data_IF_169057041665
#
_entry.id   IF_169057041665
#
_cell.length_a   1.000
_cell.length_b   1.000
_cell.length_c   1.000
_cell.angle_alpha   90.00
_cell.angle_beta   90.00
_cell.angle_gamma   90.00
#
_symmetry.space_group_name_H-M   'P 1'
#
loop_
_entity.id
_entity.type
_entity.pdbx_description
1 polymer ?
#
# COMPACT_ATOMS: atom_id res chain seq x y z
N UNK A 1 -19.57 31.67 39.96
CA UNK A 1 -19.18 31.47 38.49
C UNK A 1 -17.45 31.28 38.52
N UNK A 2 -16.47 31.83 39.02
CA UNK A 2 -14.92 32.19 38.83
C UNK A 2 -14.35 30.49 39.52
N UNK A 3 -14.82 29.59 40.29
CA UNK A 3 -14.69 27.90 40.43
C UNK A 3 -15.40 27.26 39.09
N UNK A 4 -16.03 27.34 38.41
CA UNK A 4 -17.05 26.62 37.63
C UNK A 4 -15.93 27.22 36.33
N UNK A 5 -15.85 28.34 36.01
CA UNK A 5 -14.62 28.72 34.78
C UNK A 5 -13.18 27.95 35.28
N UNK A 6 -12.34 27.82 36.35
CA UNK A 6 -11.24 27.43 36.66
C UNK A 6 -11.65 25.99 36.29
N UNK A 7 -12.29 25.50 36.75
CA UNK A 7 -12.82 24.21 36.60
C UNK A 7 -13.16 23.17 35.31
N UNK A 8 -13.52 24.09 34.55
CA UNK A 8 -13.65 24.31 33.26
C UNK A 8 -12.22 24.02 32.77
N UNK A 9 -11.57 24.96 32.53
CA UNK A 9 -10.07 25.59 32.29
C UNK A 9 -9.16 24.52 32.53
N UNK A 10 -9.23 23.72 33.83
CA UNK A 10 -8.55 22.98 34.37
C UNK A 10 -9.16 21.45 33.51
N UNK A 11 -10.22 21.69 33.08
CA UNK A 11 -10.64 20.38 32.87
C UNK A 11 -10.11 20.11 31.02
N UNK A 12 -10.20 21.11 30.51
CA UNK A 12 -9.62 21.86 29.33
C UNK A 12 -8.13 21.36 29.34
N UNK A 13 -7.55 21.76 30.10
CA UNK A 13 -6.57 21.71 29.99
C UNK A 13 -5.44 20.36 30.53
N UNK A 14 -6.58 19.36 30.90
CA UNK A 14 -6.40 17.85 31.15
C UNK A 14 -6.69 17.16 30.17
N UNK A 15 -7.87 17.36 29.62
CA UNK A 15 -8.40 16.83 28.52
C UNK A 15 -7.45 17.01 27.08
N UNK A 16 -6.39 18.54 27.46
CA UNK A 16 -5.02 18.47 26.67
C UNK A 16 -3.80 17.59 26.57
N UNK A 17 -3.86 16.98 27.48
CA UNK A 17 -3.13 15.93 28.11
C UNK A 17 -3.35 14.42 28.20
N UNK A 18 -4.35 14.31 28.07
CA UNK A 18 -5.39 13.11 28.11
C UNK A 18 -4.92 11.82 26.73
N UNK A 19 -4.58 10.72 26.94
CA UNK A 19 -4.45 10.40 25.74
C UNK A 19 -5.66 9.62 25.31
N UNK A 20 -5.80 9.84 24.11
CA UNK A 20 -6.99 9.26 22.97
C UNK A 20 -7.85 7.86 22.82
N UNK A 21 -8.70 7.15 23.13
CA UNK A 21 -8.91 5.95 22.72
C UNK A 21 -8.39 5.41 21.31
N UNK A 22 -8.18 4.52 21.41
CA UNK A 22 -6.92 3.26 19.88
C UNK A 22 -8.02 3.66 19.04
N UNK A 23 -9.94 3.64 19.08
CA UNK A 23 -10.16 3.49 17.62
C UNK A 23 -10.05 5.55 17.13
N UNK A 24 -9.90 6.22 17.95
CA UNK A 24 -9.00 7.97 17.37
C UNK A 24 -8.30 7.99 16.10
N UNK A 25 -7.45 6.69 16.17
CA UNK A 25 -6.15 6.36 15.75
C UNK A 25 -7.15 5.65 14.30
N UNK A 26 -8.37 4.50 14.37
CA UNK A 26 -8.66 4.25 13.33
C UNK A 26 -8.90 5.19 12.03
N UNK A 27 -9.90 6.28 12.87
CA UNK A 27 -10.22 7.51 12.23
C UNK A 27 -9.36 8.95 11.77
N UNK A 28 -8.03 8.75 12.60
CA UNK A 28 -7.09 9.73 12.04
C UNK A 28 -6.39 9.69 11.18
N UNK A 29 -6.20 7.78 10.82
CA UNK A 29 -5.21 7.55 10.24
C UNK A 29 -5.13 7.42 8.37
N UNK A 30 -6.84 7.32 8.39
CA UNK A 30 -7.23 7.20 6.93
C UNK A 30 -7.81 9.12 6.60
N UNK A 31 -7.81 9.95 7.69
CA UNK A 31 -8.19 10.75 7.22
C UNK A 31 -6.50 11.63 7.08
N UNK A 32 -5.60 11.41 8.00
CA UNK A 32 -4.68 11.79 7.66
C UNK A 32 -3.76 11.53 6.07
N UNK A 33 -4.20 10.01 5.96
CA UNK A 33 -4.09 9.68 4.57
C UNK A 33 -4.54 10.55 3.26
N UNK A 34 -5.30 10.99 3.51
CA UNK A 34 -6.40 11.61 2.70
C UNK A 34 -7.42 10.83 1.95
N UNK A 35 -7.87 9.85 2.45
CA UNK A 35 -8.71 8.66 1.86
C UNK A 35 -9.95 9.51 1.72
N UNK A 36 -10.42 9.59 0.02
CA UNK A 36 -11.37 9.96 -0.57
C UNK A 36 -11.09 10.79 -0.80
N UNK A 37 -10.16 12.17 -0.94
CA UNK A 37 -9.92 13.53 -0.65
C UNK A 37 -9.57 14.09 -1.97
N UNK A 38 -8.48 12.72 -2.36
CA UNK A 38 -7.93 13.56 -3.00
C UNK A 38 -8.23 13.31 -5.11
N UNK A 39 -7.51 13.41 -5.91
CA UNK A 39 -8.29 13.71 -7.53
C UNK A 39 -7.18 14.21 -8.34
N UNK A 40 -7.10 13.42 -9.38
CA UNK A 40 -6.26 14.28 -10.43
C UNK A 40 -4.42 13.81 -10.53
N UNK A 41 -3.75 14.42 -10.66
CA UNK A 41 -2.05 13.98 -10.74
C UNK A 41 -1.68 14.91 -9.68
N UNK A 42 -2.07 15.97 -9.54
CA UNK A 42 -1.36 16.66 -8.07
C UNK A 42 -1.95 15.72 -6.81
N UNK A 43 -3.44 15.40 -7.05
CA UNK A 43 -3.92 14.61 -6.02
C UNK A 43 -2.69 13.04 -5.70
N UNK A 44 -2.50 12.63 -6.69
CA UNK A 44 -1.66 11.33 -6.93
C UNK A 44 -0.23 12.02 -6.43
N UNK A 45 0.24 12.77 -6.81
CA UNK A 45 1.43 13.68 -6.39
C UNK A 45 1.23 13.03 -4.71
N UNK A 46 0.80 14.04 -4.33
CA UNK A 46 0.31 14.18 -3.05
C UNK A 46 0.53 12.61 -1.95
N UNK A 47 -0.24 11.82 -2.63
CA UNK A 47 -0.60 10.54 -1.86
C UNK A 47 0.63 9.74 -2.28
N UNK A 48 1.28 9.85 -2.82
CA UNK A 48 2.69 9.07 -3.69
C UNK A 48 3.91 9.62 -2.50
N UNK A 49 4.02 10.83 -2.23
CA UNK A 49 4.68 11.94 -1.92
C UNK A 49 4.52 11.14 0.03
N UNK A 50 3.49 11.20 0.73
CA UNK A 50 2.76 10.45 1.95
C UNK A 50 3.53 9.31 1.84
N UNK A 51 2.85 8.16 0.67
CA UNK A 51 3.36 6.92 0.59
C UNK A 51 4.73 6.38 0.30
N UNK A 52 5.95 7.50 0.49
CA UNK A 52 7.72 7.71 -0.03
C UNK A 52 7.74 6.75 0.07
N UNK A 53 8.24 5.63 -0.19
CA UNK A 53 9.54 4.09 0.65
C UNK A 53 8.01 3.57 0.93
N UNK A 54 7.06 3.48 0.81
CA UNK A 54 5.96 2.31 1.82
C UNK A 54 6.13 1.23 1.15
N UNK A 55 6.39 -0.29 1.52
CA UNK A 55 6.14 -1.04 0.83
C UNK A 55 5.18 -1.90 0.89
N UNK A 56 4.74 -1.86 -0.53
CA UNK A 56 2.96 -2.89 -0.06
C UNK A 56 2.95 -3.98 -1.69
N UNK A 57 2.05 -4.69 -1.62
CA UNK A 57 1.87 -5.67 -2.94
C UNK A 57 1.45 -5.00 -3.92
N UNK A 58 2.28 -5.09 -5.04
CA UNK A 58 1.63 -4.64 -6.23
C UNK A 58 0.85 -4.63 -6.64
N UNK A 59 0.05 -5.72 -6.35
CA UNK A 59 -1.42 -6.16 -6.55
C UNK A 59 -2.71 -5.18 -5.97
N UNK A 60 -2.38 -4.59 -4.81
CA UNK A 60 -3.01 -3.95 -4.22
C UNK A 60 -3.11 -2.95 -4.53
N UNK A 61 -1.51 -2.24 -4.84
CA UNK A 61 -1.40 -0.74 -5.00
C UNK A 61 -2.10 0.24 -5.95
N UNK A 62 -2.27 -0.26 -7.61
CA UNK A 62 -3.15 0.36 -7.88
C UNK A 62 -5.02 0.19 -8.03
N UNK A 63 -5.01 -0.76 -7.41
CA UNK A 63 -6.62 -1.49 -7.15
C UNK A 63 -7.53 -1.40 -5.53
N UNK A 64 -6.69 -0.57 -4.70
CA UNK A 64 -7.01 -0.59 -3.55
C UNK A 64 -5.95 0.84 -2.81
N UNK A 65 -4.53 0.44 -2.84
CA UNK A 65 -4.10 1.81 -2.28
C UNK A 65 -4.18 3.22 -2.64
N UNK A 66 -3.72 3.44 -3.78
CA UNK A 66 -4.26 4.15 -4.31
C UNK A 66 -5.23 5.36 -5.00
N UNK A 67 -6.71 4.21 -5.41
CA UNK A 67 -7.56 4.75 -5.62
C UNK A 67 -8.59 4.73 -4.15
N UNK A 68 -7.88 4.13 -3.26
CA UNK A 68 -8.23 4.73 -1.77
C UNK A 68 -8.18 6.23 -1.57
N UNK A 69 -7.61 6.55 -2.47
CA UNK A 69 -7.19 8.39 -1.99
C UNK A 69 -7.34 9.20 -2.79
N UNK A 70 -7.02 8.62 -3.96
CA UNK A 70 -7.67 9.55 -5.81
C UNK A 70 -8.92 8.76 -6.24
N UNK A 71 -9.72 9.70 -5.93
CA UNK A 71 -11.10 9.14 -6.78
C UNK A 71 -11.04 8.91 -7.83
N UNK A 72 -10.46 9.12 -8.59
CA UNK A 72 -9.87 9.40 -10.48
C UNK A 72 -9.30 8.26 -10.68
N UNK A 73 -8.64 7.86 -9.75
CA UNK A 73 -7.27 6.65 -10.13
C UNK A 73 -7.16 6.24 -11.27
N UNK A 74 -6.35 6.30 -12.63
CA UNK A 74 -6.51 5.37 -13.56
C UNK A 74 -4.69 5.11 -13.57
N UNK A 75 -4.46 4.22 -13.77
CA UNK A 75 -3.14 3.39 -14.16
C UNK A 75 -2.34 4.71 -14.66
N UNK A 76 -3.23 5.32 -15.92
CA UNK A 76 -2.13 6.01 -16.76
C UNK A 76 -1.71 7.23 -16.02
N UNK A 77 -1.83 7.31 -14.57
CA UNK A 77 -2.13 8.73 -14.17
C UNK A 77 -0.75 8.58 -13.49
N UNK A 78 -0.10 6.95 -13.13
CA UNK A 78 0.92 6.71 -12.64
C UNK A 78 2.07 6.55 -13.66
N UNK A 79 1.49 5.95 -14.75
CA UNK A 79 2.52 6.29 -16.04
C UNK A 79 2.67 7.49 -16.19
N UNK A 80 2.18 8.92 -16.22
CA UNK A 80 2.34 9.95 -16.49
C UNK A 80 3.77 10.58 -15.56
N UNK A 81 3.42 10.26 -14.19
CA UNK A 81 4.27 10.68 -13.50
C UNK A 81 5.52 9.74 -13.45
N UNK A 82 5.65 8.77 -13.87
CA UNK A 82 6.59 7.65 -13.88
C UNK A 82 7.45 7.94 -15.42
N UNK A 83 6.55 8.01 -16.20
CA UNK A 83 7.72 8.41 -17.48
C UNK A 83 7.56 10.33 -17.84
N UNK A 84 7.06 11.00 -16.80
CA UNK A 84 7.57 12.27 -16.61
C UNK A 84 9.32 12.16 -15.78
N UNK A 85 9.55 11.02 -15.22
CA UNK A 85 10.75 11.11 -13.83
C UNK A 85 10.19 11.53 -12.61
N UNK A 86 9.08 12.45 -12.71
CA UNK A 86 8.77 13.00 -11.13
C UNK A 86 8.82 11.54 -10.02
N UNK A 87 8.20 10.49 -10.72
CA UNK A 87 7.97 9.27 -9.66
C UNK A 87 9.13 7.47 -10.44
N UNK A 88 9.51 7.02 -9.43
CA UNK A 88 10.29 6.08 -9.37
C UNK A 88 9.65 4.98 -8.39
N UNK A 89 9.97 3.88 -9.06
CA UNK A 89 9.23 2.44 -8.47
C UNK A 89 10.63 1.85 -8.32
N UNK A 90 10.76 1.05 -7.06
CA UNK A 90 11.51 0.00 -6.57
C UNK A 90 11.22 -1.45 -5.95
N UNK A 91 11.01 -2.54 -6.90
CA UNK A 91 10.68 -3.92 -6.37
C UNK A 91 11.62 -3.76 -5.18
N UNK A 92 11.16 -5.13 -4.32
CA UNK A 92 11.59 -5.84 -2.80
C UNK A 92 11.38 -7.10 -2.94
N UNK A 93 10.97 -7.83 -3.89
CA UNK A 93 11.10 -9.29 -4.51
C UNK A 93 9.77 -9.42 -4.81
N UNK A 94 9.35 -11.08 -4.80
CA UNK A 94 8.46 -11.36 -5.24
C UNK A 94 7.40 -12.30 -4.26
N UNK A 95 6.70 -12.49 -3.99
CA UNK A 95 5.43 -13.10 -3.22
C UNK A 95 4.88 -14.22 -3.41
N UNK A 96 4.15 -15.11 -2.78
CA UNK A 96 3.82 -16.62 -3.12
C UNK A 96 2.17 -16.50 -4.34
N UNK A 97 2.13 -16.77 -5.09
CA UNK A 97 1.05 -16.46 -5.87
C UNK A 97 0.83 -15.78 -6.32
N UNK A 98 1.91 -15.31 -7.07
CA UNK A 98 1.98 -14.15 -8.36
C UNK A 98 2.41 -12.99 -8.49
N UNK A 99 2.27 -12.11 -7.01
CA UNK A 99 2.69 -11.06 -6.63
C UNK A 99 3.92 -10.54 -6.40
N UNK A 100 4.03 -9.21 -6.11
CA UNK A 100 5.51 -8.67 -6.08
C UNK A 100 5.34 -7.59 -4.62
N UNK A 101 6.58 -7.23 -3.83
CA UNK A 101 5.93 -6.17 -3.22
C UNK A 101 7.32 -4.64 -3.79
N UNK A 102 6.52 -3.89 -3.60
CA UNK A 102 6.98 -2.86 -4.54
C UNK A 102 6.79 -1.31 -3.76
N UNK A 103 7.43 -0.17 -3.92
CA UNK A 103 7.56 1.03 -3.35
C UNK A 103 7.58 2.20 -4.18
N UNK A 104 7.05 3.21 -4.29
CA UNK A 104 6.93 4.37 -4.61
C UNK A 104 7.93 5.37 -4.24
N UNK A 105 8.31 6.11 -4.99
CA UNK A 105 9.31 7.24 -4.57
C UNK A 105 9.15 8.91 -5.18
N UNK A 106 8.77 9.19 -4.65
CA UNK A 106 8.86 10.89 -5.69
C UNK A 106 10.71 10.90 -5.80
N UNK A 107 10.96 11.20 -7.48
CA UNK A 107 12.45 11.05 -7.71
C UNK A 107 13.52 12.52 -6.89
N UNK A 108 13.06 13.76 -6.20
CA UNK A 108 13.75 14.20 -5.84
C UNK A 108 14.22 13.75 -3.81
N UNK A 109 13.41 13.31 -3.88
CA UNK A 109 14.08 12.21 -2.58
C UNK A 109 14.30 10.83 -2.71
N UNK A 110 14.47 10.46 -3.87
CA UNK A 110 15.03 8.65 -3.80
C UNK A 110 16.07 8.66 -3.41
N UNK A 111 16.84 9.03 -3.36
CA UNK A 111 18.40 9.02 -3.18
C UNK A 111 18.29 8.90 -1.36
N UNK A 112 17.15 9.26 -0.56
CA UNK A 112 17.12 9.18 0.92
C UNK A 112 16.13 8.18 1.23
N UNK A 113 14.60 7.63 0.40
CA UNK A 113 13.72 7.10 0.03
C UNK A 113 14.21 5.60 0.23
N UNK A 114 14.71 5.51 -0.83
CA UNK A 114 15.09 3.69 -1.28
C UNK A 114 15.72 3.02 -0.30
N UNK A 115 15.70 1.81 -0.04
CA UNK A 115 16.49 1.49 0.81
C UNK A 115 17.80 1.11 1.23
N UNK A 116 18.70 0.94 1.89
CA UNK A 116 20.00 0.84 2.19
C UNK A 116 20.69 -0.25 0.99
N UNK A 117 21.65 -0.32 0.60
CA UNK A 117 21.85 -1.43 -0.46
C UNK A 117 22.41 -2.66 1.33
N UNK A 118 22.59 -2.36 2.19
CA UNK A 118 23.38 -3.04 3.33
C UNK A 118 21.73 -3.48 4.02
N UNK A 119 20.75 -3.19 3.41
CA UNK A 119 19.14 -4.01 3.97
C UNK A 119 18.44 -5.25 3.35
N UNK A 120 19.33 -5.05 2.27
CA UNK A 120 19.41 -6.39 0.58
C UNK A 120 20.39 -7.07 1.27
N UNK A 121 19.83 -8.52 1.47
CA UNK A 121 20.51 -9.75 1.72
C UNK A 121 21.50 -10.02 0.83
N UNK A 122 22.71 -10.11 1.35
CA UNK A 122 24.21 -10.36 0.69
C UNK A 122 23.84 -11.77 -0.48
N UNK A 123 22.85 -12.63 0.22
CA UNK A 123 22.47 -13.94 -0.30
C UNK A 123 21.87 -13.75 -1.67
N UNK A 124 21.19 -12.86 -1.76
CA UNK A 124 19.97 -13.13 -2.83
C UNK A 124 20.64 -11.59 -3.46
N UNK A 125 21.52 -11.40 -3.99
CA UNK A 125 22.22 -10.48 -4.82
C UNK A 125 22.42 -11.33 -6.26
N UNK A 126 21.47 -10.85 -6.99
CA UNK A 126 22.19 -11.98 -8.44
C UNK A 126 23.30 -11.70 -8.67
N UNK A 127 24.51 -12.31 -9.20
CA UNK A 127 25.84 -12.57 -9.25
C UNK A 127 26.49 -12.87 -10.20
N UNK A 128 25.89 -13.42 -11.34
CA UNK A 128 26.26 -13.72 -12.37
C UNK A 128 26.97 -12.87 -13.51
N UNK A 129 27.86 -13.43 -14.52
CA UNK A 129 28.52 -12.22 -15.17
C UNK A 129 26.91 -11.45 -16.07
N UNK A 130 26.25 -12.38 -16.34
CA UNK A 130 25.20 -11.56 -17.04
C UNK A 130 24.24 -10.48 -16.08
N UNK A 131 24.05 -10.32 -15.17
CA UNK A 131 23.74 -9.52 -13.98
C UNK A 131 24.75 -8.09 -14.17
N UNK A 132 25.86 -8.46 -13.84
CA UNK A 132 27.30 -7.65 -13.74
C UNK A 132 27.58 -6.61 -14.69
N UNK A 133 27.21 -8.06 -16.32
CA UNK A 133 26.86 -6.69 -17.31
C UNK A 133 25.64 -6.39 -17.57
N UNK A 134 24.73 -6.82 -17.34
CA UNK A 134 23.42 -5.44 -17.01
C UNK A 134 23.57 -4.31 -16.54
N UNK A 135 24.17 -4.64 -15.11
CA UNK A 135 24.78 -3.39 -14.13
C UNK A 135 25.62 -2.48 -14.86
N UNK A 136 26.75 -2.81 -15.47
CA UNK A 136 27.58 -2.12 -15.95
C UNK A 136 27.05 -1.47 -17.97
N UNK A 137 25.81 -2.07 -18.49
CA UNK A 137 25.84 -1.53 -19.34
C UNK A 137 24.69 -0.21 -18.95
N UNK A 138 24.11 -0.28 -17.60
CA UNK A 138 22.85 0.84 -17.54
C UNK A 138 24.06 1.88 -16.51
N UNK A 139 25.02 1.54 -16.21
CA UNK A 139 26.21 2.39 -15.57
C UNK A 139 26.14 3.74 -16.14
N UNK A 140 26.29 4.79 -15.59
CA UNK A 140 26.88 6.53 -16.45
C UNK A 140 25.41 6.89 -16.37
N UNK A 141 24.15 6.12 -15.51
CA UNK A 141 23.05 6.98 -16.15
C UNK A 141 22.05 7.09 -17.05
N UNK A 142 22.65 5.66 -18.43
CA UNK A 142 21.84 4.95 -19.47
C UNK A 142 20.20 4.32 -19.33
N UNK A 143 19.48 4.60 -19.40
CA UNK A 143 18.12 3.99 -20.19
C UNK A 143 17.90 3.52 -21.03
N UNK A 144 17.81 2.19 -21.33
CA UNK A 144 17.64 1.37 -22.16
C UNK A 144 16.18 1.00 -22.69
N UNK A 145 15.71 0.40 -23.83
CA UNK A 145 14.91 -0.52 -24.62
C UNK A 145 15.57 -1.87 -24.42
N UNK A 146 14.63 -2.88 -24.35
CA UNK A 146 15.48 -4.04 -24.11
C UNK A 146 16.34 -4.29 -25.00
N UNK A 147 15.84 -4.46 -25.98
CA UNK A 147 16.63 -4.40 -27.32
C UNK A 147 17.98 -3.81 -27.28
N UNK A 148 17.78 -2.83 -27.24
CA UNK A 148 19.41 -2.11 -27.15
C UNK A 148 20.52 -2.43 -25.97
N UNK A 149 19.20 -2.62 -25.21
CA UNK A 149 20.22 -3.61 -23.83
C UNK A 149 20.83 -5.16 -24.09
N UNK A 150 20.12 -5.86 -24.44
CA UNK A 150 20.62 -7.10 -25.15
C UNK A 150 22.10 -6.71 -26.05
N UNK A 151 21.94 -5.93 -26.93
CA UNK A 151 23.24 -5.85 -27.44
C UNK A 151 24.64 -5.32 -26.75
N UNK A 152 24.11 -4.01 -25.97
CA UNK A 152 24.82 -3.93 -25.08
C UNK A 152 25.65 -4.58 -24.20
N UNK A 153 24.72 -5.48 -23.74
CA UNK A 153 25.37 -6.87 -22.85
C UNK A 153 25.99 -7.75 -23.46
N UNK A 154 25.62 -8.26 -24.59
CA UNK A 154 26.61 -8.68 -25.64
C UNK A 154 27.99 -8.60 -25.78
N UNK A 155 27.74 -6.98 -25.89
CA UNK A 155 29.15 -6.43 -26.55
C UNK A 155 30.25 -6.55 -25.62
N UNK A 156 29.48 -6.26 -24.05
CA UNK A 156 30.24 -6.69 -22.56
C UNK A 156 31.19 -7.59 -22.38
N UNK A 157 30.28 -9.01 -22.35
CA UNK A 157 30.66 -9.80 -22.36
C UNK A 157 31.47 -10.66 -23.62
N UNK A 158 31.36 -10.13 -24.92
CA UNK A 158 32.33 -10.26 -25.81
C UNK A 158 33.88 -9.97 -25.30
N UNK A 159 33.79 -9.18 -24.26
CA UNK A 159 35.11 -8.41 -24.24
C UNK A 159 36.01 -8.87 -23.21
N UNK A 160 36.41 -9.86 -23.58
CA UNK A 160 37.35 -10.58 -23.04
C UNK A 160 38.53 -12.15 -23.59
N UNK A 161 38.49 -11.16 -25.52
CA UNK A 161 39.56 -12.13 -25.91
C UNK A 161 39.06 -13.66 -26.69
N UNK A 162 37.67 -14.08 -26.51
CA UNK A 162 37.11 -14.94 -27.55
C UNK A 162 36.67 -14.70 -28.34
N UNK A 163 37.30 -15.63 -29.69
CA UNK A 163 36.75 -15.61 -31.06
C UNK A 163 35.80 -16.04 -31.55
N UNK A 164 34.64 -16.58 -30.56
CA UNK A 164 33.55 -16.58 -30.67
C UNK A 164 32.86 -15.65 -30.04
N UNK A 165 31.60 -14.25 -30.16
CA UNK A 165 31.14 -13.28 -29.28
C UNK A 165 29.91 -14.99 -28.32
N UNK A 166 29.89 -14.75 -27.33
CA UNK A 166 28.97 -15.58 -26.22
C UNK A 166 27.85 -14.95 -26.98
N UNK A 167 26.88 -15.40 -27.66
CA UNK A 167 25.59 -14.84 -27.45
C UNK A 167 24.44 -14.95 -26.40
N UNK A 168 24.36 -13.98 -25.70
CA UNK A 168 23.21 -14.26 -25.02
C UNK A 168 21.67 -13.98 -25.35
N UNK A 169 21.03 -15.35 -24.93
CA UNK A 169 19.42 -14.74 -25.72
C UNK A 169 19.11 -13.87 -24.83
N UNK A 170 18.56 -12.92 -25.40
CA UNK A 170 17.45 -12.20 -24.80
C UNK A 170 16.71 -12.23 -23.77
N UNK A 171 16.33 -13.56 -23.66
CA UNK A 171 15.48 -14.11 -22.38
C UNK A 171 16.43 -13.80 -21.15
N UNK A 172 17.38 -14.15 -21.62
CA UNK A 172 18.74 -14.17 -20.14
C UNK A 172 18.77 -13.28 -20.00
N UNK A 173 19.08 -11.74 -20.72
CA UNK A 173 18.56 -10.73 -20.38
C UNK A 173 17.73 -10.05 -19.19
N UNK A 174 16.31 -10.55 -20.43
CA UNK A 174 15.32 -10.33 -19.38
C UNK A 174 15.23 -10.57 -17.93
N UNK A 175 14.92 -12.15 -17.68
CA UNK A 175 14.83 -12.16 -16.63
C UNK A 175 16.13 -12.00 -15.22
N UNK A 176 17.29 -11.39 -16.33
CA UNK A 176 18.55 -10.86 -15.39
C UNK A 176 17.97 -9.38 -14.59
N UNK A 177 17.59 -8.67 -15.69
CA UNK A 177 16.80 -7.20 -15.82
C UNK A 177 15.99 -7.58 -14.59
N UNK A 178 14.70 -8.52 -14.16
CA UNK A 178 13.82 -8.75 -13.69
C UNK A 178 14.27 -9.04 -11.92
N UNK A 179 15.43 -10.28 -11.95
CA UNK A 179 16.19 -10.10 -11.08
C UNK A 179 16.86 -9.11 -10.17
N UNK A 180 17.47 -8.35 -10.97
CA UNK A 180 17.66 -6.89 -10.24
C UNK A 180 17.10 -5.68 -10.29
N UNK A 181 15.47 -5.89 -10.96
CA UNK A 181 14.22 -5.42 -10.34
C UNK A 181 13.72 -5.56 -8.66
N UNK A 182 14.23 -6.78 -8.67
CA UNK A 182 13.28 -7.73 -7.10
C UNK A 182 14.60 -7.29 -6.26
N UNK A 183 15.74 -7.29 -6.83
CA UNK A 183 17.14 -6.58 -5.80
C UNK A 183 17.26 -5.15 -5.41
N UNK A 184 16.36 -4.45 -5.83
CA UNK A 184 16.00 -2.96 -5.92
C UNK A 184 17.17 -2.86 -6.97
N UNK A 185 17.70 -2.90 -7.80
CA UNK A 185 18.76 -2.13 -8.22
C UNK A 185 18.37 -1.41 -9.66
N UNK A 186 17.38 -2.27 -10.80
CA UNK A 186 17.28 -1.79 -11.91
C UNK A 186 15.46 -1.25 -11.58
N UNK A 187 15.29 -0.77 -12.37
CA UNK A 187 13.89 0.42 -12.76
C UNK A 187 13.39 0.83 -13.85
N UNK A 188 11.95 0.82 -14.05
CA UNK A 188 11.60 1.15 -15.23
C UNK A 188 10.85 2.61 -15.51
N UNK A 189 10.35 3.25 -16.48
CA UNK A 189 10.08 4.56 -16.85
C UNK A 189 8.36 4.32 -17.07
N UNK A 190 7.63 3.11 -16.48
CA UNK A 190 6.51 2.73 -16.25
C UNK A 190 6.04 1.82 -15.43
N UNK A 191 5.00 1.48 -14.97
CA UNK A 191 4.89 0.30 -14.22
C UNK A 191 3.91 -0.72 -15.26
N UNK A 192 3.92 -0.21 -16.53
CA UNK A 192 3.52 -1.22 -17.54
C UNK A 192 4.29 -2.51 -17.49
N UNK A 193 5.48 -2.36 -17.45
CA UNK A 193 5.93 -4.19 -17.63
C UNK A 193 5.62 -4.74 -16.51
N UNK A 194 5.69 -4.17 -15.06
CA UNK A 194 5.32 -4.64 -13.88
C UNK A 194 4.00 -5.13 -14.04
N UNK A 195 2.92 -4.85 -14.67
CA UNK A 195 1.61 -5.44 -14.77
C UNK A 195 1.58 -6.66 -16.00
N UNK A 196 2.32 -6.04 -16.78
CA UNK A 196 2.11 -7.26 -17.65
C UNK A 196 2.96 -8.74 -16.87
N UNK A 197 3.81 -8.63 -16.06
CA UNK A 197 4.52 -9.43 -15.43
C UNK A 197 3.84 -10.17 -14.54
N UNK A 198 3.37 -9.69 -13.98
CA UNK A 198 2.40 -10.09 -12.64
C UNK A 198 0.60 -9.92 -13.14
N UNK A 199 0.51 -10.08 -14.49
CA UNK A 199 -0.54 -10.29 -15.08
C UNK A 199 -1.90 -9.78 -14.33
N UNK A 200 -1.08 -8.54 -13.99
CA UNK A 200 -2.33 -7.92 -13.54
C UNK A 200 -2.96 -7.00 -14.36
N UNK A 201 -4.09 -7.49 -14.56
CA UNK A 201 -4.91 -6.93 -15.86
C UNK A 201 -5.45 -5.17 -16.23
N UNK A 202 -4.47 -4.62 -17.03
CA UNK A 202 -5.01 -3.37 -17.62
C UNK A 202 -6.57 -3.62 -17.99
N UNK A 203 -7.33 -3.23 -17.73
CA UNK A 203 -8.67 -2.30 -18.79
C UNK A 203 -7.97 -1.49 -19.72
N UNK A 204 -8.06 -1.88 -20.63
CA UNK A 204 -7.35 -1.19 -21.62
C UNK A 204 -7.78 -0.09 -21.56
N UNK A 205 -7.56 1.16 -21.60
CA UNK A 205 -8.33 2.17 -21.76
C UNK A 205 -8.28 2.95 -22.83
N UNK A 206 -9.62 3.01 -23.06
CA UNK A 206 -10.40 3.45 -24.59
C UNK A 206 -10.25 5.24 -23.94
N UNK A 207 -9.09 5.44 -24.55
CA UNK A 207 -9.23 7.35 -24.50
C UNK A 207 -10.76 7.76 -25.07
N UNK A 208 -11.67 8.76 -24.51
CA UNK A 208 -13.01 9.12 -24.77
C UNK A 208 -12.78 9.82 -25.97
N UNK A 209 -12.57 10.21 -27.49
CA UNK A 209 -12.52 10.06 -28.65
C UNK A 209 -11.81 11.55 -28.86
N UNK A 210 -10.68 11.78 -29.19
CA UNK A 210 -10.15 12.99 -29.97
C UNK A 210 -9.65 12.56 -31.33
N UNK A 211 -10.34 13.37 -31.99
CA UNK A 211 -10.35 13.68 -33.18
C UNK A 211 -9.95 12.28 -34.18
N UNK A 212 -10.55 12.68 -35.70
CA UNK A 212 -10.47 11.47 -36.46
C UNK A 212 -8.86 11.35 -37.35
N UNK A 213 -8.14 10.86 -37.28
CA UNK A 213 -6.87 11.17 -37.58
C UNK A 213 -6.65 11.05 -39.42
N UNK A 214 -6.62 12.31 -40.02
CA UNK A 214 -5.74 12.38 -41.24
C UNK A 214 -5.47 11.44 -41.71
N UNK A 215 -4.94 11.19 -43.20
CA UNK A 215 -5.07 9.48 -43.94
C UNK A 215 -3.33 9.48 -43.45
N UNK A 216 -2.50 10.75 -43.36
CA UNK A 216 -0.62 10.38 -43.39
C UNK A 216 -0.81 9.95 -42.23
N UNK A 217 -1.01 9.92 -41.53
CA UNK A 217 -0.93 9.81 -39.79
C UNK A 217 -0.97 7.94 -39.57
N UNK A 218 -1.48 6.95 -40.52
CA UNK A 218 -1.65 5.58 -40.85
C UNK A 218 -0.05 5.09 -40.49
N UNK A 219 1.03 5.73 -40.88
CA UNK A 219 2.47 5.12 -40.87
C UNK A 219 3.05 4.78 -39.90
N UNK A 220 2.85 6.04 -38.72
CA UNK A 220 3.54 6.09 -37.29
C UNK A 220 2.08 5.13 -36.97
N UNK A 221 0.96 5.28 -36.41
CA UNK A 221 -0.32 4.70 -36.20
C UNK A 221 -0.16 2.52 -36.22
N UNK A 222 0.68 2.38 -37.52
CA UNK A 222 0.92 1.21 -37.65
C UNK A 222 2.54 0.62 -36.86
N UNK A 223 3.09 2.03 -36.36
CA UNK A 223 4.58 1.50 -35.34
C UNK A 223 3.89 1.06 -33.55
N UNK A 224 2.67 2.46 -33.49
CA UNK A 224 1.90 2.61 -31.92
C UNK A 224 0.57 1.35 -31.71
N UNK A 225 0.64 0.75 -32.86
CA UNK A 225 -0.52 -0.16 -32.17
C UNK A 225 -0.47 -1.81 -33.23
N UNK A 226 0.29 -2.03 -33.58
CA UNK A 226 0.88 -3.32 -33.99
C UNK A 226 1.16 -4.41 -32.61
N UNK A 227 0.64 -5.47 -32.51
CA UNK A 227 1.37 -6.48 -31.88
C UNK A 227 2.23 -7.12 -32.28
N UNK A 228 3.82 -6.40 -32.34
CA UNK A 228 4.39 -6.97 -33.48
C UNK A 228 5.63 -5.89 -33.29
N UNK A 229 6.67 -5.41 -32.52
CA UNK A 229 6.99 -5.06 -31.96
C UNK A 229 7.48 -6.73 -30.87
N UNK A 230 8.62 -7.88 -31.76
CA UNK A 230 8.62 -8.96 -30.87
C UNK A 230 9.05 -9.12 -29.48
N UNK A 231 9.28 -7.52 -28.88
CA UNK A 231 9.03 -7.76 -27.09
C UNK A 231 8.36 -7.66 -26.59
N UNK A 232 8.33 -8.42 -25.44
CA UNK A 232 7.11 -9.19 -24.74
C UNK A 232 6.63 -7.48 -23.86
N UNK A 233 5.32 -7.84 -23.50
CA UNK A 233 4.96 -6.38 -22.97
C UNK A 233 5.59 -6.13 -21.20
N UNK A 234 5.82 -7.35 -20.92
CA UNK A 234 6.54 -7.49 -19.50
C UNK A 234 8.50 -6.62 -19.68
N UNK A 235 8.44 -6.80 -21.04
CA UNK A 235 10.06 -6.36 -21.48
C UNK A 235 9.74 -4.81 -22.28
N UNK A 236 9.03 -4.32 -21.94
CA UNK A 236 8.45 -2.75 -22.70
C UNK A 236 9.41 -1.97 -21.75
N UNK A 237 9.07 -0.34 -22.01
CA UNK A 237 9.67 0.66 -21.58
C UNK A 237 10.96 0.77 -21.88
N UNK A 238 11.76 1.76 -20.87
CA UNK A 238 13.06 1.69 -20.50
C UNK A 238 13.47 1.70 -18.97
N UNK A 239 14.91 0.51 -19.80
CA UNK A 239 14.62 0.29 -18.09
C UNK A 239 16.41 1.10 -17.97
N UNK A 240 16.21 1.49 -16.54
CA UNK A 240 17.67 2.04 -16.11
C UNK A 240 18.23 1.92 -14.71
N UNK A 241 19.14 2.13 -14.16
CA UNK A 241 19.75 1.59 -12.50
C UNK A 241 19.09 2.73 -11.75
N UNK A 242 18.67 2.26 -10.58
CA UNK A 242 18.28 3.20 -9.50
C UNK A 242 19.09 4.30 -9.06
N UNK A 243 18.62 5.20 -8.97
CA UNK A 243 19.94 6.38 -8.83
C UNK A 243 20.54 5.75 -6.90
N UNK A 244 21.59 6.50 -7.48
CA UNK A 244 22.86 6.57 -6.72
C UNK A 244 22.00 7.31 -4.74
N UNK A 245 21.64 5.88 -3.92
CA UNK A 245 21.46 6.46 -2.28
C UNK A 245 22.32 6.98 -1.33
N UNK A 246 21.65 8.25 -0.88
CA UNK A 246 22.54 8.58 0.12
C UNK A 246 23.45 7.49 1.13
N UNK A 247 24.96 7.40 1.28
CA UNK A 247 25.61 7.31 2.06
C UNK A 247 25.63 7.36 3.50
N UNK A 248 25.28 8.45 4.04
CA UNK A 248 25.27 9.21 5.77
C UNK A 248 23.97 8.28 6.07
N UNK A 249 24.40 7.64 7.21
CA UNK A 249 23.43 6.97 7.91
C UNK A 249 22.37 8.09 8.62
N UNK A 250 23.00 8.80 9.19
CA UNK A 250 22.58 10.00 10.15
C UNK A 250 21.28 10.73 8.77
N UNK A 251 21.90 11.21 7.56
CA UNK A 251 20.83 12.07 6.69
C UNK A 251 19.45 11.38 6.94
N UNK A 252 19.91 9.70 6.14
CA UNK A 252 19.37 8.22 5.80
C UNK A 252 18.05 8.82 6.91
N UNK A 253 18.55 8.42 8.29
CA UNK A 253 18.03 8.21 9.76
C UNK A 253 16.68 9.47 9.68
N UNK A 254 17.47 10.50 9.74
CA UNK A 254 16.54 11.85 9.84
C UNK A 254 15.55 12.04 8.50
N UNK A 255 15.79 11.49 7.58
CA UNK A 255 14.96 11.51 6.31
C UNK A 255 13.61 10.54 6.54
N UNK A 256 14.11 9.23 7.40
CA UNK A 256 12.67 8.11 7.97
C UNK A 256 12.47 8.68 8.70
N UNK A 257 12.94 9.36 9.60
CA UNK A 257 12.33 9.67 10.94
C UNK A 257 10.74 10.90 10.39
N UNK A 258 11.40 11.85 9.65
CA UNK A 258 10.34 12.86 8.63
C UNK A 258 9.39 12.02 7.66
N UNK A 259 9.61 11.48 7.05
CA UNK A 259 8.54 10.37 6.33
C UNK A 259 7.82 9.47 7.06
N UNK A 260 8.09 8.95 8.27
CA UNK A 260 7.49 8.12 9.14
C UNK A 260 6.33 9.30 9.75
N UNK A 261 7.00 10.17 10.27
CA UNK A 261 6.02 10.99 10.94
C UNK A 261 4.99 11.82 10.16
N UNK A 262 5.44 12.18 8.64
CA UNK A 262 4.68 12.55 7.77
C UNK A 262 3.80 11.65 6.93
N UNK A 263 4.10 9.72 7.52
CA UNK A 263 2.77 8.79 7.31
C UNK A 263 2.30 8.75 8.00
N UNK A 264 2.62 8.35 9.11
CA UNK A 264 1.78 7.54 10.35
C UNK A 264 1.20 8.75 11.64
N UNK A 265 1.73 10.16 11.38
CA UNK A 265 1.55 11.27 11.85
C UNK A 265 1.81 11.10 13.76
N UNK A 266 1.66 9.64 14.37
CA UNK A 266 1.74 9.18 15.33
C UNK A 266 2.74 8.50 15.21
N UNK A 267 3.97 8.37 15.78
CA UNK A 267 5.01 7.00 15.82
C UNK A 267 5.03 5.98 17.36
N UNK A 268 4.85 5.07 17.41
CA UNK A 268 5.59 4.22 18.53
C UNK A 268 6.53 2.93 18.08
N UNK A 269 6.73 2.56 18.84
CA UNK A 269 7.40 0.77 18.35
C UNK A 269 6.78 0.09 17.14
N UNK A 270 5.49 -0.31 17.82
CA UNK A 270 4.82 -1.21 17.20
C UNK A 270 4.43 -0.90 15.81
N UNK A 271 5.26 0.45 15.08
CA UNK A 271 5.17 0.27 13.43
C UNK A 271 6.43 -0.12 12.99
N UNK A 272 7.15 -0.37 13.37
CA UNK A 272 8.36 -1.25 13.03
C UNK A 272 8.57 -2.41 12.23
N UNK A 273 7.71 -3.50 12.77
CA UNK A 273 7.65 -4.47 11.56
C UNK A 273 6.95 -4.52 10.52
N UNK A 274 5.55 -3.50 10.74
CA UNK A 274 5.20 -3.01 9.44
C UNK A 274 5.40 -2.21 8.55
N UNK A 275 6.90 -1.35 8.59
CA UNK A 275 7.49 -0.46 7.71
C UNK A 275 8.15 -1.32 7.56
N UNK A 276 8.81 -2.35 7.74
CA UNK A 276 9.66 -3.45 7.77
C UNK A 276 11.15 -2.62 7.89
N UNK A 277 11.32 -1.61 8.56
CA UNK A 277 12.76 -1.36 9.00
C UNK A 277 13.75 -2.27 9.10
N UNK A 278 14.93 -2.37 8.58
CA UNK A 278 16.02 -2.67 8.52
C UNK A 278 17.13 -2.30 9.66
N UNK A 279 16.74 -0.90 10.28
CA UNK A 279 17.02 -0.24 11.36
C UNK A 279 16.01 -0.45 12.80
N UNK A 280 17.27 -0.30 13.36
CA UNK A 280 16.48 -0.86 15.49
C UNK A 280 15.66 0.76 15.70
N UNK A 281 14.98 0.13 16.01
CA UNK A 281 13.76 1.38 16.78
C UNK A 281 14.82 2.36 17.58
N UNK A 282 15.99 2.48 18.24
CA UNK A 282 16.96 2.69 19.19
C UNK A 282 17.23 4.02 18.29
N UNK A 283 17.50 3.72 17.12
CA UNK A 283 18.03 4.71 15.93
C UNK A 283 17.14 6.07 15.69
N UNK A 284 16.20 5.45 15.33
CA UNK A 284 14.72 5.92 15.14
C UNK A 284 14.15 6.79 16.60
N UNK A 285 14.31 6.63 17.60
CA UNK A 285 14.50 7.61 18.89
C UNK A 285 15.37 8.74 19.40
N UNK A 286 16.27 8.24 18.89
CA UNK A 286 17.17 9.32 18.74
C UNK A 286 17.26 10.63 18.61
N UNK A 287 16.94 10.28 16.97
CA UNK A 287 16.53 11.30 16.20
C UNK A 287 15.29 11.67 16.56
N UNK A 288 14.33 10.94 16.88
CA UNK A 288 12.95 11.51 17.34
C UNK A 288 12.72 12.61 18.87
N UNK A 289 13.97 12.01 19.61
CA UNK A 289 14.46 12.78 20.81
C UNK A 289 15.11 13.73 21.01
N UNK A 290 15.82 13.95 19.46
CA UNK A 290 16.58 15.59 19.20
C UNK A 290 15.52 16.49 18.74
N UNK A 291 14.75 15.23 17.79
CA UNK A 291 13.61 16.71 17.11
C UNK A 291 12.80 17.32 18.06
N UNK A 292 12.46 16.63 19.61
CA UNK A 292 11.68 16.82 20.33
C UNK A 292 12.61 18.07 21.48
N UNK A 293 13.43 18.05 21.13
CA UNK A 293 14.48 18.73 22.31
C UNK A 293 14.27 20.33 21.01
N UNK A 294 14.45 20.47 19.79
CA UNK A 294 14.33 21.62 19.13
C UNK A 294 12.84 22.46 18.91
N UNK A 295 11.55 21.21 19.32
CA UNK A 295 10.28 21.68 19.62
C UNK A 295 9.70 21.23 18.12
N UNK A 296 10.12 20.50 17.13
CA UNK A 296 9.53 20.07 15.97
C UNK A 296 8.67 18.98 16.19
N UNK A 297 9.15 18.07 17.12
CA UNK A 297 8.08 16.52 17.55
C UNK A 297 7.65 16.80 19.11
N UNK A 298 6.41 16.23 19.43
CA UNK A 298 5.83 16.19 21.02
C UNK A 298 6.06 14.51 21.33
N UNK A 299 6.65 14.54 22.22
CA UNK A 299 7.04 13.08 22.97
C UNK A 299 5.87 13.40 24.25
N UNK A 300 5.11 11.69 24.02
CA UNK A 300 4.19 11.35 25.34
C UNK A 300 3.19 10.49 25.11
N UNK A 301 2.53 10.29 25.06
CA UNK A 301 0.97 9.49 25.58
C UNK A 301 -0.13 9.94 24.94
N UNK A 302 -0.33 9.74 23.36
CA UNK A 302 -1.43 10.71 22.72
C UNK A 302 -2.49 9.63 22.88
N UNK A 303 -2.32 8.39 22.06
CA UNK A 303 -3.28 6.84 22.29
C UNK A 303 -2.82 6.04 23.46
N UNK A 304 -4.25 5.59 24.12
CA UNK A 304 -4.08 4.68 24.81
C UNK A 304 -3.34 3.48 24.23
N UNK A 305 -2.92 2.65 25.82
CA UNK A 305 -2.46 0.79 25.59
C UNK A 305 -1.57 0.73 25.04
N UNK A 306 -1.15 1.78 23.53
CA UNK A 306 0.12 1.56 22.91
C UNK A 306 1.49 1.50 23.62
N UNK A 307 1.70 1.87 24.61
CA UNK A 307 3.01 2.02 25.72
C UNK A 307 3.97 2.29 24.93
N UNK A 308 4.56 2.38 26.06
CA UNK A 308 6.20 3.47 25.61
C UNK A 308 5.92 4.54 25.41
N UNK A 309 7.13 5.15 25.00
CA UNK A 309 6.68 6.79 23.98
C UNK A 309 6.86 7.01 22.92
N UNK A 310 5.32 7.92 22.45
CA UNK A 310 5.15 8.37 21.51
C UNK A 310 5.56 9.56 21.06
N UNK A 311 5.91 9.20 19.53
CA UNK A 311 6.48 11.02 18.89
C UNK A 311 5.20 11.21 18.02
N UNK A 312 4.56 12.55 17.89
CA UNK A 312 4.02 12.99 16.78
C UNK A 312 3.99 14.22 16.58
N UNK A 313 3.85 15.02 15.63
CA UNK A 313 3.84 16.25 15.42
C UNK A 313 2.85 17.05 15.92
N UNK A 314 2.96 18.01 16.30
CA UNK A 314 1.72 18.98 17.18
C UNK A 314 0.50 18.95 16.61
N UNK A 315 0.07 19.27 14.68
CA UNK A 315 -0.89 18.82 13.96
C UNK A 315 -1.25 17.61 13.97
N UNK A 316 -0.17 16.66 13.96
CA UNK A 316 -1.06 15.25 14.08
C UNK A 316 -1.49 15.05 15.39
N UNK A 317 -1.23 15.37 16.64
CA UNK A 317 -1.89 15.86 17.79
C UNK A 317 -2.89 16.28 17.71
N UNK A 318 -3.04 17.31 17.32
CA UNK A 318 -4.67 18.05 17.39
C UNK A 318 -5.29 17.82 16.29
N UNK A 319 -5.14 17.23 15.17
CA UNK A 319 -6.15 16.02 14.36
C UNK A 319 -6.69 15.18 15.56
N UNK A 320 -5.64 14.36 15.60
CA UNK A 320 -6.30 12.49 16.55
C UNK A 320 -7.04 13.29 17.46
N UNK A 321 -6.89 14.43 18.49
CA UNK A 321 -8.23 14.60 18.76
C UNK A 321 -9.19 15.37 18.87
N UNK A 322 -9.32 16.21 17.59
CA UNK A 322 -10.14 16.50 16.65
C UNK A 322 -11.37 15.16 16.27
N UNK A 323 -10.46 13.82 15.98
CA UNK A 323 -10.72 13.30 15.89
C UNK A 323 -11.49 11.80 16.66
N UNK A 324 -10.80 12.01 17.58
CA UNK A 324 -11.43 11.32 19.03
C UNK A 324 -12.64 12.04 19.27
N UNK A 325 -13.01 13.59 19.05
CA UNK A 325 -14.10 13.70 19.69
C UNK A 325 -15.66 13.90 19.18
N UNK A 326 -14.83 13.17 17.44
CA UNK A 326 -16.11 13.02 16.65
C UNK A 326 -16.77 11.81 16.61
N UNK A 327 -15.88 11.06 17.48
CA UNK A 327 -16.35 9.41 17.86
C UNK A 327 -17.19 9.54 19.19
N UNK A 328 -17.36 10.91 19.91
CA UNK A 328 -17.97 10.85 21.15
C UNK A 328 -19.28 10.63 20.96
N UNK A 329 -20.29 9.62 20.99
CA UNK A 329 -21.95 9.42 21.21
C UNK A 329 -22.94 10.39 21.62
N UNK A 330 -22.38 11.33 22.24
CA UNK A 330 -23.10 12.74 22.81
C UNK A 330 -22.70 13.98 21.92
N UNK A 331 -22.14 13.72 20.79
CA UNK A 331 -21.52 14.97 19.77
C UNK A 331 -22.87 14.81 19.12
N UNK A 332 -23.12 15.97 18.90
CA UNK A 332 -24.39 16.05 17.47
C UNK A 332 -23.64 15.71 15.75
N UNK A 333 -24.01 14.59 15.47
CA UNK A 333 -24.28 14.22 14.26
C UNK A 333 -24.16 14.17 12.53
N UNK A 334 -22.68 13.72 13.02
CA UNK A 334 -21.92 13.33 11.71
C UNK A 334 -22.38 11.82 11.64
N UNK A 335 -22.25 10.94 10.61
CA UNK A 335 -22.43 9.71 10.17
C UNK A 335 -20.88 9.47 10.42
N UNK A 336 -21.09 8.03 10.60
CA UNK A 336 -19.88 7.37 10.95
C UNK A 336 -19.26 7.39 10.11
N UNK A 337 -18.15 7.47 9.93
CA UNK A 337 -16.64 7.73 9.25
C UNK A 337 -16.94 5.67 8.69
N UNK A 338 -17.01 5.32 7.90
CA UNK A 338 -17.05 3.90 7.23
C UNK A 338 -15.70 3.77 5.90
N UNK A 339 -14.91 3.14 5.90
CA UNK A 339 -13.57 2.95 5.15
C UNK A 339 -13.46 1.90 5.15
N UNK A 340 -13.03 0.93 3.77
CA UNK A 340 -12.55 -0.15 3.41
C UNK A 340 -10.78 0.43 3.13
N UNK A 341 -9.91 -0.69 3.75
CA UNK A 341 -8.42 -0.28 3.16
C UNK A 341 -7.98 -1.91 2.84
N UNK A 342 -7.01 -1.54 1.74
CA UNK A 342 -5.98 -3.20 2.09
C UNK A 342 -5.27 -2.91 3.56
N UNK A 343 -5.35 -4.54 3.86
CA UNK A 343 -4.46 -5.17 5.17
C UNK A 343 -3.58 -4.56 5.37
N UNK A 344 -2.70 -4.39 4.02
CA UNK A 344 -1.38 -3.92 3.68
C UNK A 344 -1.12 -2.17 3.71
N UNK A 345 -2.83 -1.32 3.25
CA UNK A 345 -2.54 -0.05 3.00
C UNK A 345 -1.86 0.37 4.77
N UNK A 346 -0.58 1.26 4.43
CA UNK A 346 -0.10 2.43 5.85
C UNK A 346 -1.32 2.91 6.31
N UNK A 347 -2.37 3.52 5.73
CA UNK A 347 -3.66 4.23 6.46
C UNK A 347 -4.18 3.24 7.05
N UNK A 348 -4.28 1.68 7.57
CA UNK A 348 -4.76 0.73 8.35
C UNK A 348 -4.03 0.84 9.45
N UNK A 349 -4.40 1.39 10.90
CA UNK A 349 -3.59 1.30 12.06
C UNK A 349 -3.65 -0.09 12.71
N UNK A 350 -4.52 -1.57 12.16
CA UNK A 350 -4.79 -2.79 13.19
C UNK A 350 -3.95 -3.37 12.06
N UNK A 351 -2.87 -4.46 13.29
CA UNK A 351 -1.87 -4.95 12.59
C UNK A 351 -0.72 -4.38 12.79
N UNK A 352 -0.57 -3.08 12.63
CA UNK A 352 0.45 -2.28 12.47
C UNK A 352 0.75 -1.53 14.28
N UNK A 353 0.37 -0.30 14.12
CA UNK A 353 0.14 0.21 15.40
C UNK A 353 -0.50 0.11 16.18
N UNK A 354 -1.83 -0.85 15.73
CA UNK A 354 -2.63 -1.50 16.89
C UNK A 354 -2.82 -2.69 16.55
N UNK A 355 -3.14 -3.55 17.67
CA UNK A 355 -3.27 -5.15 17.55
C UNK A 355 -4.66 -5.31 16.83
N UNK A 356 -4.64 -6.53 16.50
CA UNK A 356 -6.02 -7.09 15.92
C UNK A 356 -6.54 -7.31 17.55
N UNK A 357 -7.83 -6.76 17.33
CA UNK A 357 -8.93 -7.37 17.86
C UNK A 357 -9.21 -8.61 18.00
N UNK A 358 -9.25 -9.51 19.33
CA UNK A 358 -10.16 -10.69 19.37
C UNK A 358 -11.40 -10.91 18.04
N UNK A 359 -11.38 -11.30 17.86
CA UNK A 359 -12.63 -11.85 16.49
C UNK A 359 -14.26 -12.45 17.58
N UNK A 360 -14.77 -12.59 17.14
CA UNK A 360 -15.81 -12.80 17.98
C UNK A 360 -16.44 -14.35 18.09
N UNK A 361 -16.28 -14.78 17.35
CA UNK A 361 -16.20 -16.20 17.03
C UNK A 361 -14.85 -17.30 17.33
N UNK A 362 -14.21 -16.73 18.01
CA UNK A 362 -13.08 -17.77 19.12
C UNK A 362 -13.83 -18.33 19.83
N UNK A 363 -14.13 -19.61 19.61
CA UNK A 363 -14.16 -20.85 21.01
C UNK A 363 -12.84 -21.04 21.03
N UNK A 364 -12.80 -21.09 22.49
CA UNK A 364 -11.44 -21.58 22.97
C UNK A 364 -10.90 -23.10 23.13
N UNK A 365 -12.11 -23.82 22.59
CA UNK A 365 -12.20 -25.01 21.88
C UNK A 365 -11.35 -25.32 20.53
N UNK A 366 -10.97 -23.92 19.98
CA UNK A 366 -10.63 -24.73 18.65
C UNK A 366 -9.22 -24.06 18.37
N UNK A 367 -8.20 -25.18 19.27
CA UNK A 367 -7.19 -25.17 18.93
C UNK A 367 -6.05 -24.47 18.01
N UNK A 368 -6.29 -23.21 17.16
CA UNK A 368 -5.34 -23.24 15.95
C UNK A 368 -5.71 -23.45 14.57
N UNK A 369 -7.07 -23.94 14.33
CA UNK A 369 -7.55 -24.33 12.93
C UNK A 369 -8.48 -22.41 12.31
N UNK A 370 -9.08 -21.63 13.15
CA UNK A 370 -9.15 -20.47 12.53
C UNK A 370 -8.88 -19.57 11.82
N UNK A 371 -9.36 -18.82 10.64
CA UNK A 371 -8.56 -17.55 10.35
C UNK A 371 -8.35 -16.61 10.80
N UNK A 372 -7.17 -16.24 11.33
CA UNK A 372 -6.18 -15.35 12.04
C UNK A 372 -6.10 -13.82 10.60
N UNK A 373 -6.27 -12.41 11.49
CA UNK A 373 -6.53 -11.50 10.66
C UNK A 373 -5.14 -11.14 10.65
N UNK A 374 -4.61 -10.90 9.15
CA UNK A 374 -3.29 -10.72 9.20
C UNK A 374 -3.14 -9.23 7.78
N UNK A 375 -2.02 -8.63 8.15
CA UNK A 375 -1.28 -7.61 6.89
C UNK A 375 -0.49 -8.95 5.68
N UNK A 376 -1.85 -9.10 4.72
CA UNK A 376 -1.66 -10.08 3.66
C UNK A 376 -1.87 -9.36 2.10
N UNK A 377 -1.48 -9.73 1.14
CA UNK A 377 -1.87 -8.78 -0.23
C UNK A 377 -3.06 -9.38 -0.57
N UNK A 378 -4.40 -8.58 -0.70
CA UNK A 378 -5.54 -8.96 -1.08
C UNK A 378 -6.45 -9.10 0.17
N UNK A 379 -6.13 -8.75 1.28
CA UNK A 379 -7.03 -9.15 2.51
C UNK A 379 -7.15 -7.70 2.26
N UNK A 380 -8.36 -7.24 3.00
CA UNK A 380 -8.84 -5.99 3.26
C UNK A 380 -9.80 -6.16 4.82
N UNK A 381 -9.79 -4.47 5.37
CA UNK A 381 -10.45 -4.46 6.55
C UNK A 381 -11.79 -3.49 5.99
N UNK A 382 -12.85 -3.45 6.58
CA UNK A 382 -13.81 -2.40 6.94
C UNK A 382 -13.69 -1.85 8.81
N UNK A 383 -13.48 -0.11 8.43
CA UNK A 383 -13.49 0.61 9.70
C UNK A 383 -14.58 1.31 9.82
N UNK A 384 -15.40 1.38 11.40
CA UNK A 384 -16.17 1.59 11.20
C UNK A 384 -16.89 2.95 12.27
N UNK A 385 -16.41 4.47 12.31
CA UNK A 385 -15.71 5.58 13.21
C UNK A 385 -14.31 4.83 13.97
N UNK A 386 -12.81 4.66 12.96
CA UNK A 386 -12.47 3.63 13.45
C UNK A 386 -12.07 2.23 14.25
N UNK A 387 -12.75 2.10 14.47
CA UNK A 387 -13.56 0.52 15.31
C UNK A 387 -13.02 -0.28 14.04
N UNK A 388 -12.09 -1.52 13.70
CA UNK A 388 -12.14 -2.70 13.15
C UNK A 388 -13.62 -3.30 13.30
N UNK A 389 -14.26 -3.50 11.87
CA UNK A 389 -15.90 -4.57 11.98
C UNK A 389 -15.84 -5.62 11.39
N UNK A 390 -15.01 -5.89 10.04
CA UNK A 390 -14.70 -6.44 9.55
C UNK A 390 -13.32 -6.65 8.88
N UNK A 391 -13.13 -7.84 8.54
CA UNK A 391 -11.84 -8.55 8.00
C UNK A 391 -11.83 -9.93 6.73
N UNK A 392 -11.63 -9.09 5.79
CA UNK A 392 -12.35 -9.95 4.61
C UNK A 392 -10.80 -10.73 3.93
N UNK A 393 -10.70 -12.28 4.39
CA UNK A 393 -9.01 -12.76 3.52
C UNK A 393 -8.99 -12.52 2.16
N UNK A 394 -8.02 -12.98 1.54
CA UNK A 394 -7.20 -12.84 -0.29
C UNK A 394 -8.09 -13.92 -0.48
N UNK A 395 -8.94 -13.45 -1.42
CA UNK A 395 -10.04 -13.97 -2.60
C UNK A 395 -11.47 -14.16 -1.88
N UNK A 396 -11.47 -13.28 -0.75
CA UNK A 396 -13.09 -13.15 -0.73
C UNK A 396 -13.58 -14.46 -0.18
N UNK A 397 -12.98 -15.39 0.56
CA UNK A 397 -13.55 -16.58 1.00
C UNK A 397 -13.99 -16.62 2.32
N UNK A 398 -13.22 -16.18 3.21
CA UNK A 398 -13.52 -16.12 4.31
C UNK A 398 -13.63 -14.16 5.23
N UNK A 399 -14.61 -14.43 5.89
CA UNK A 399 -14.33 -12.94 6.58
C UNK A 399 -15.11 -13.32 8.16
N UNK A 400 -14.08 -12.19 8.90
CA UNK A 400 -14.43 -12.55 10.04
C UNK A 400 -14.71 -11.27 10.98
N UNK A 401 -15.71 -10.67 11.87
CA UNK A 401 -15.93 -10.09 12.48
C UNK A 401 -15.52 -9.74 14.04
N UNK A 402 -15.68 -8.54 14.69
CA UNK A 402 -15.03 -8.03 15.64
C UNK A 402 -15.95 -7.23 16.35
N UNK A 403 -17.20 -7.05 16.03
CA UNK A 403 -18.50 -6.85 16.84
C UNK A 403 -19.97 -7.31 16.81
N UNK A 404 -20.62 -7.34 17.53
CA UNK A 404 -21.65 -7.59 17.32
C UNK A 404 -23.07 -6.81 17.25
N UNK A 405 -22.54 -5.33 16.87
CA UNK A 405 -23.24 -4.23 16.90
C UNK A 405 -24.00 -4.32 15.33
N UNK A 406 -25.46 -4.06 15.35
CA UNK A 406 -25.82 -4.30 14.06
C UNK A 406 -25.46 -3.16 13.38
N UNK A 407 -25.81 -1.71 13.62
CA UNK A 407 -25.29 -0.95 12.95
C UNK A 407 -24.08 -1.00 12.12
N UNK A 408 -22.94 -0.79 13.03
CA UNK A 408 -21.81 -0.94 12.37
C UNK A 408 -21.65 -2.14 11.47
N UNK A 409 -21.96 -3.36 11.75
CA UNK A 409 -22.42 -4.84 10.80
C UNK A 409 -23.03 -4.25 9.20
N UNK A 410 -24.33 -3.36 9.56
CA UNK A 410 -25.14 -3.02 8.37
C UNK A 410 -23.77 -2.01 7.48
N UNK A 411 -23.53 -1.26 8.22
CA UNK A 411 -22.76 -0.14 7.49
C UNK A 411 -21.37 -0.33 7.06
N UNK A 412 -20.43 -1.62 7.97
CA UNK A 412 -19.34 -2.22 6.94
C UNK A 412 -19.56 -2.99 6.23
N UNK A 413 -20.92 -3.58 6.31
CA UNK A 413 -21.27 -4.95 5.04
C UNK A 413 -21.82 -4.42 3.72
N UNK A 414 -22.36 -2.47 3.60
CA UNK A 414 -22.81 -1.82 2.45
C UNK A 414 -21.04 -1.65 2.06
N UNK A 415 -20.49 -0.96 3.08
CA UNK A 415 -19.21 -0.08 2.07
C UNK A 415 -18.63 -1.89 1.42
N UNK A 416 -18.41 -2.63 2.46
CA UNK A 416 -17.91 -3.91 1.54
C UNK A 416 -18.41 -4.27 0.42
N UNK A 417 -20.35 -4.18 0.08
CA UNK A 417 -20.94 -4.43 -1.20
C UNK A 417 -20.74 -3.20 -2.19
N UNK A 418 -20.51 -1.98 -1.70
CA UNK A 418 -19.96 -0.79 -2.71
C UNK A 418 -18.78 -0.79 -3.42
N UNK A 419 -17.55 -1.45 -2.46
CA UNK A 419 -15.93 -1.84 -3.04
C UNK A 419 -16.50 -2.93 -4.14
N UNK A 420 -17.15 -4.35 -3.54
CA UNK A 420 -17.37 -5.10 -4.56
C UNK A 420 -18.05 -4.70 -6.25
N UNK A 421 -18.70 -3.82 -5.83
CA UNK A 421 -19.72 -3.58 -7.34
C UNK A 421 -18.79 -2.54 -7.75
N UNK A 422 -18.09 -2.00 -7.43
CA UNK A 422 -16.71 -0.99 -7.92
C UNK A 422 -15.32 -1.32 -8.45
N UNK A 423 -15.38 -2.79 -8.48
CA UNK A 423 -15.04 -4.13 -8.88
C UNK A 423 -13.13 -3.66 -8.34
N UNK A 424 -12.97 -3.09 -7.27
CA UNK A 424 -11.52 -2.69 -6.45
C UNK A 424 -11.35 -4.27 -6.29
N UNK A 425 -12.36 -5.07 -5.62
CA UNK A 425 -12.19 -6.51 -4.63
C UNK A 425 -12.00 -7.86 -5.84
N UNK A 426 -12.71 -7.13 -7.05
CA UNK A 426 -13.02 -8.62 -8.08
C UNK A 426 -14.38 -8.95 -7.68
N UNK A 427 -14.47 -10.41 -8.00
CA UNK A 427 -15.48 -11.30 -7.55
C UNK A 427 -15.19 -12.26 -6.49
N UNK A 428 -16.21 -12.03 -5.23
CA UNK A 428 -15.93 -12.25 -4.21
C UNK A 428 -17.04 -12.98 -3.97
N UNK A 429 -16.77 -14.37 -3.21
CA UNK A 429 -17.53 -15.73 -3.03
C UNK A 429 -17.25 -15.76 -1.41
N UNK A 430 -18.23 -15.79 -0.50
CA UNK A 430 -18.13 -16.06 0.52
C UNK A 430 -18.50 -17.37 1.31
N UNK A 431 -17.45 -18.22 1.59
CA UNK A 431 -17.51 -19.60 2.17
C UNK A 431 -17.88 -19.63 3.74
N UNK A 432 -16.99 -19.15 4.16
CA UNK A 432 -16.78 -18.91 5.66
C UNK A 432 -17.40 -17.53 6.16
N UNK A 433 -18.26 -17.64 7.72
CA UNK A 433 -18.05 -16.16 8.03
C UNK A 433 -17.69 -16.67 9.67
N UNK A 434 -17.04 -16.03 10.05
CA UNK A 434 -16.54 -16.16 11.46
C UNK A 434 -16.35 -17.43 12.32
N UNK A 435 -15.68 -18.20 11.43
CA UNK A 435 -14.79 -19.72 11.35
C UNK A 435 -15.95 -20.69 10.82
N UNK A 436 -17.44 -20.42 10.64
CA UNK A 436 -18.14 -21.32 10.23
C UNK A 436 -18.92 -21.24 8.54
N UNK A 437 -19.25 -22.17 8.12
CA UNK A 437 -19.69 -22.40 6.91
C UNK A 437 -21.11 -21.59 6.93
N UNK A 438 -20.93 -20.16 6.04
CA UNK A 438 -22.09 -19.84 6.26
C UNK A 438 -23.33 -21.16 5.15
N UNK A 439 -23.09 -21.77 4.24
CA UNK A 439 -24.23 -22.76 4.22
C UNK A 439 -24.62 -23.86 5.15
N UNK A 440 -23.86 -23.40 6.07
CA UNK A 440 -24.28 -24.99 7.17
C UNK A 440 -25.50 -25.12 8.11
N UNK A 441 -26.26 -26.03 8.13
CA UNK A 441 -27.37 -26.54 8.95
C UNK A 441 -26.84 -26.52 10.44
N UNK A 442 -27.37 -26.26 11.35
CA UNK A 442 -28.91 -25.26 11.57
C UNK A 442 -28.44 -23.71 11.27
N UNK A 443 -29.54 -23.20 10.59
CA UNK A 443 -29.29 -21.66 10.14
C UNK A 443 -29.48 -20.49 10.81
N UNK A 444 -28.88 -20.37 12.09
CA UNK A 444 -29.44 -19.50 13.38
C UNK A 444 -28.83 -17.90 12.35
N UNK A 445 -29.86 -17.17 12.08
CA UNK A 445 -29.05 -15.89 11.60
C UNK A 445 -28.39 -15.08 12.53
N UNK A 446 -27.27 -14.87 12.68
CA UNK A 446 -26.48 -14.15 13.51
C UNK A 446 -26.74 -13.05 12.86
N UNK A 447 -26.32 -11.47 13.70
CA UNK A 447 -25.86 -10.10 13.44
C UNK A 447 -24.91 -10.08 11.84
N UNK A 448 -23.99 -10.66 11.73
CA UNK A 448 -23.36 -10.75 10.82
C UNK A 448 -24.14 -11.11 9.48
N UNK A 449 -24.93 -12.35 9.08
CA UNK A 449 -25.48 -13.07 8.33
C UNK A 449 -26.73 -12.39 7.83
N UNK A 450 -27.04 -11.61 9.10
CA UNK A 450 -28.84 -10.44 8.65
C UNK A 450 -28.16 -9.47 7.59
N UNK A 451 -26.99 -8.77 8.26
CA UNK A 451 -26.30 -7.58 7.70
C UNK A 451 -25.58 -7.46 6.42
N UNK A 452 -25.06 -8.62 5.95
CA UNK A 452 -24.78 -9.55 4.73
C UNK A 452 -26.12 -9.69 3.87
N UNK A 453 -26.90 -10.22 4.43
CA UNK A 453 -28.10 -10.52 3.39
C UNK A 453 -29.13 -8.70 3.30
N UNK A 454 -29.05 -7.88 3.99
CA UNK A 454 -29.32 -6.57 3.61
C UNK A 454 -28.49 -5.86 3.29
N UNK A 455 -27.12 -5.78 3.29
CA UNK A 455 -26.45 -5.42 1.77
C UNK A 455 -26.35 -5.87 0.68
N UNK A 456 -27.17 -7.02 0.45
CA UNK A 456 -27.83 -7.93 -1.19
C UNK A 456 -26.74 -9.01 -1.27
N UNK A 457 -26.17 -9.07 -0.38
CA UNK A 457 -25.51 -10.72 -0.20
C UNK A 457 -26.56 -12.05 -0.47
N UNK A 458 -26.16 -12.86 -1.62
CA UNK A 458 -27.42 -13.98 -1.46
C UNK A 458 -27.12 -15.38 -1.64
N UNK A 459 -27.38 -16.60 -1.13
CA UNK A 459 -27.13 -17.58 -1.52
C UNK A 459 -26.83 -18.29 -2.49
N UNK A 460 -25.80 -18.73 -2.76
CA UNK A 460 -25.29 -19.97 -4.33
C UNK A 460 -25.01 -21.23 -3.82
N UNK A 461 -24.82 -22.12 -4.84
CA UNK A 461 -24.14 -23.68 -4.15
C UNK A 461 -22.48 -23.31 -3.94
N UNK A 462 -21.83 -22.22 -4.37
CA UNK A 462 -20.70 -21.85 -3.89
C UNK A 462 -20.23 -20.97 -2.89
N UNK A 463 -21.31 -20.72 -2.03
CA UNK A 463 -21.73 -19.43 -0.64
C UNK A 463 -22.05 -18.41 -0.95
N UNK A 464 -22.26 -17.08 -0.70
CA UNK A 464 -22.82 -16.15 -0.69
C UNK A 464 -22.17 -15.36 -1.44
N UNK A 465 -22.74 -14.94 -2.58
CA UNK A 465 -22.14 -14.04 -3.44
C UNK A 465 -23.02 -12.57 -3.09
N UNK A 466 -22.81 -11.06 -4.00
CA UNK A 466 -23.18 -10.03 -4.42
C UNK A 466 -24.23 -10.26 -5.30
N UNK A 467 -25.39 -10.13 -5.09
CA UNK A 467 -26.56 -9.48 -6.12
C UNK A 467 -25.61 -8.60 -7.58
N UNK A 468 -25.82 -9.50 -9.08
CA UNK A 468 -26.00 -8.58 -9.47
C UNK A 468 -24.01 -8.70 -10.30
N UNK A 469 -23.28 -9.60 -9.49
CA UNK A 469 -21.79 -10.02 -10.36
C UNK A 469 -22.03 -10.95 -11.37
N UNK A 470 -22.38 -10.66 -12.15
CA UNK A 470 -22.50 -11.94 -13.58
C UNK A 470 -21.02 -11.89 -13.61
#
# INVERSE_FOLDING_TARGET
>A
MLRTLRRRSLAALRSEVEPVPQTALGVFLPRWHAVGQLGGLDGLARAIDQLSGAVVPASVLETLVLPARVRDYTPGLLDELTGAGAVLWCGHGTLPGGDALISLHPTVDAAVSLPAPLDTDPGLTPDSPVHAAVLSALAGGGAYFMAGLVVRVDELLAGDGSSTPPHVDGRTVAEAVWDLVWAGQVTNDSLGPLRARLGLRDRPHRQPGGARPLARTRVLASFAGRPGSGVPAENAGRWSMLPTREPDPTVRMHALAQRLLARHGVITRAIVPSERLAASFGALYRVLAASETVGRVRRGYFVEHLGGSQFALPAAVDQLRADARDIDPDGSGSPAVTVLLAATDPANPYGAALAWPPPLAQDEANDGGGPRPSRRAGAVVVLVAGALVLFVERGGRSLLSFTDDRTALEQACVELATAIRGGSLGRVVLTRADGNEVLAPPRRATPLTSALAAAGFAPTPRGLRLRGQS
#
